data_IF_840659330052
#
_entry.id   IF_840659330052
#
_cell.length_a   1.000
_cell.length_b   1.000
_cell.length_c   1.000
_cell.angle_alpha   90.00
_cell.angle_beta   90.00
_cell.angle_gamma   90.00
#
_symmetry.space_group_name_H-M   'P 1'
#
loop_
_entity.id
_entity.type
_entity.pdbx_description
1 polymer ?
#
# COMPACT_ATOMS: atom_id res chain seq x y z
N UNK A 1 -31.27 -31.05 -12.63
CA UNK A 1 -29.34 -30.80 -11.57
C UNK A 1 -28.82 -30.25 -12.75
N UNK A 2 -28.54 -29.44 -12.42
CA UNK A 2 -27.76 -27.70 -13.60
C UNK A 2 -26.49 -28.08 -13.02
N UNK A 3 -26.32 -28.19 -13.83
CA UNK A 3 -24.45 -27.94 -13.81
C UNK A 3 -23.56 -26.28 -14.00
N UNK A 4 -23.45 -25.79 -12.68
CA UNK A 4 -23.14 -24.22 -12.73
C UNK A 4 -21.48 -24.35 -13.47
N UNK A 5 -21.27 -23.80 -14.75
CA UNK A 5 -19.70 -23.74 -14.45
C UNK A 5 -18.74 -22.85 -13.65
N UNK A 6 -17.57 -23.65 -12.72
CA UNK A 6 -17.14 -22.15 -12.32
C UNK A 6 -16.44 -21.72 -13.63
N UNK A 7 -16.84 -20.67 -13.47
CA UNK A 7 -16.37 -19.29 -14.44
C UNK A 7 -14.83 -19.20 -13.56
N UNK A 8 -13.80 -19.87 -13.95
CA UNK A 8 -12.02 -19.57 -13.77
C UNK A 8 -11.82 -18.23 -12.91
N UNK A 9 -11.18 -19.07 -11.95
CA UNK A 9 -10.71 -18.15 -10.65
C UNK A 9 -9.69 -17.75 -11.67
N UNK A 10 -9.72 -16.54 -12.01
CA UNK A 10 -8.79 -15.55 -12.80
C UNK A 10 -7.62 -15.51 -12.07
N UNK A 11 -6.30 -16.61 -12.17
CA UNK A 11 -5.68 -16.31 -11.40
C UNK A 11 -5.34 -14.49 -11.38
N UNK A 12 -4.76 -13.74 -10.70
CA UNK A 12 -4.82 -12.49 -10.62
C UNK A 12 -4.38 -11.68 -11.56
N UNK A 13 -4.54 -10.36 -12.31
CA UNK A 13 -3.53 -10.05 -13.71
C UNK A 13 -2.24 -10.05 -12.86
N UNK A 14 -1.37 -9.74 -13.61
CA UNK A 14 1.05 -9.79 -13.14
C UNK A 14 0.25 -8.45 -12.19
N UNK A 15 1.66 -8.35 -11.42
CA UNK A 15 1.10 -6.90 -10.63
C UNK A 15 1.21 -5.66 -11.64
N UNK A 16 0.04 -5.48 -11.55
CA UNK A 16 -0.07 -4.13 -12.46
C UNK A 16 0.56 -3.13 -11.65
N UNK A 17 1.42 -1.92 -12.18
CA UNK A 17 1.95 -1.01 -11.68
C UNK A 17 0.65 -0.08 -10.14
N UNK A 18 -0.76 -0.42 -11.10
CA UNK A 18 -2.05 0.25 -10.20
C UNK A 18 -2.20 -0.48 -8.80
N UNK A 19 -1.70 -1.78 -9.13
CA UNK A 19 -1.73 -2.70 -7.93
C UNK A 19 -0.41 -2.08 -6.48
N UNK A 20 0.83 -1.79 -7.37
CA UNK A 20 1.01 -0.94 -6.00
C UNK A 20 0.97 0.18 -5.44
N UNK A 21 0.56 0.75 -6.19
CA UNK A 21 -0.12 2.17 -5.68
C UNK A 21 -1.28 1.83 -5.19
N UNK A 22 -2.11 0.74 -5.26
CA UNK A 22 -3.24 0.65 -4.75
C UNK A 22 -3.18 -0.09 -3.28
N UNK A 23 -1.96 -0.88 -3.02
CA UNK A 23 -1.38 -0.98 -2.02
C UNK A 23 -0.30 -0.44 -0.96
N UNK A 24 0.14 0.55 -1.93
CA UNK A 24 0.28 1.89 -0.60
C UNK A 24 -0.79 2.47 0.08
N UNK A 25 -2.00 2.92 -0.84
CA UNK A 25 -2.99 3.87 -0.57
C UNK A 25 -3.74 2.78 0.72
N UNK A 26 -3.87 1.38 0.14
CA UNK A 26 -4.21 0.63 1.11
C UNK A 26 -3.83 0.81 2.65
N UNK A 27 -2.06 1.07 2.33
CA UNK A 27 -1.46 0.86 3.69
C UNK A 27 -1.85 2.10 4.58
N UNK A 28 -1.45 2.90 4.21
CA UNK A 28 -2.06 4.46 4.35
C UNK A 28 -3.51 4.54 4.96
N UNK A 29 -4.39 3.81 4.67
CA UNK A 29 -6.15 3.71 5.51
C UNK A 29 -5.79 2.92 6.63
N UNK A 30 -4.59 1.71 6.55
CA UNK A 30 -5.09 0.57 7.66
C UNK A 30 -4.00 0.28 8.35
N UNK A 31 -2.73 1.10 8.52
CA UNK A 31 -1.26 1.59 9.46
C UNK A 31 -2.04 1.94 10.83
N UNK A 32 -1.45 1.70 11.49
CA UNK A 32 -1.79 1.51 13.11
C UNK A 32 -0.16 2.21 13.67
N UNK A 33 -0.22 3.02 14.79
CA UNK A 33 0.65 3.14 16.01
C UNK A 33 1.97 1.82 15.83
N UNK A 34 0.91 0.72 15.98
CA UNK A 34 2.04 -0.68 16.09
C UNK A 34 2.80 -1.44 14.98
N UNK A 35 2.27 -0.83 13.78
CA UNK A 35 2.48 -1.68 12.69
C UNK A 35 3.47 -0.13 11.60
N UNK A 36 3.30 0.61 11.98
CA UNK A 36 3.99 2.07 10.97
C UNK A 36 5.10 1.46 10.50
N UNK A 37 6.19 1.41 11.40
CA UNK A 37 7.78 1.13 10.66
C UNK A 37 7.54 -0.09 9.81
N UNK A 38 7.29 -1.15 9.78
CA UNK A 38 6.76 -2.17 8.79
C UNK A 38 5.83 -1.64 7.93
N UNK A 39 4.95 -1.34 8.17
CA UNK A 39 4.14 -0.71 6.57
C UNK A 39 4.69 0.49 6.09
N UNK A 40 5.61 1.54 6.61
CA UNK A 40 6.37 2.18 5.74
C UNK A 40 7.46 1.64 4.71
N UNK A 41 8.50 0.37 5.78
CA UNK A 41 9.22 -0.36 5.05
C UNK A 41 8.73 -1.22 3.34
N UNK A 42 7.05 -1.68 4.20
CA UNK A 42 6.85 -2.45 2.75
C UNK A 42 6.21 -1.75 1.97
N UNK A 43 5.87 0.13 2.26
CA UNK A 43 5.34 0.78 1.25
C UNK A 43 6.61 1.38 0.50
N UNK A 44 7.66 1.15 1.18
CA UNK A 44 9.09 1.80 0.22
C UNK A 44 9.12 0.69 -1.16
N UNK A 45 9.35 -0.37 -0.56
CA UNK A 45 9.32 -1.61 -1.61
C UNK A 45 8.56 -1.74 -2.63
N UNK A 46 7.26 -1.30 -2.46
CA UNK A 46 6.15 -1.21 -3.37
C UNK A 46 6.62 0.09 -4.11
N UNK A 47 6.96 1.01 -3.66
CA UNK A 47 7.51 2.36 -4.76
C UNK A 47 8.61 2.07 -5.57
N UNK A 48 9.54 1.07 -4.96
CA UNK A 48 10.67 0.76 -5.65
C UNK A 48 10.38 -0.15 -7.06
N UNK A 49 9.29 -0.97 -6.74
CA UNK A 49 8.59 -1.97 -7.46
C UNK A 49 7.56 -0.85 -8.88
N UNK A 50 7.28 0.57 -8.88
CA UNK A 50 6.58 1.54 -9.53
C UNK A 50 7.69 1.87 -10.70
N UNK A 51 7.09 1.08 -12.21
CA UNK A 51 8.34 1.48 -13.68
C UNK A 51 7.71 2.93 -13.73
N UNK A 52 6.63 3.69 -13.33
CA UNK A 52 6.05 4.81 -14.17
C UNK A 52 6.03 5.81 -13.12
N UNK A 53 6.51 7.06 -13.15
CA UNK A 53 6.96 8.29 -12.84
C UNK A 53 5.84 8.71 -12.11
N UNK A 54 4.39 8.87 -13.36
CA UNK A 54 3.57 9.18 -12.36
C UNK A 54 2.83 8.90 -11.30
N UNK A 55 2.74 6.79 -10.89
CA UNK A 55 2.65 6.47 -9.96
C UNK A 55 3.42 6.40 -8.92
N UNK A 56 4.69 6.86 -9.03
CA UNK A 56 5.45 7.24 -8.01
C UNK A 56 5.46 8.45 -6.90
N UNK A 57 4.97 9.69 -8.40
CA UNK A 57 4.82 10.78 -7.80
C UNK A 57 3.12 10.49 -6.65
N UNK A 58 2.21 9.75 -7.59
CA UNK A 58 0.82 9.41 -6.80
C UNK A 58 1.40 8.74 -5.28
N UNK A 59 2.21 7.60 -5.47
CA UNK A 59 2.50 6.97 -4.30
C UNK A 59 3.26 8.16 -3.24
N UNK A 60 3.82 8.76 -3.37
CA UNK A 60 4.84 9.74 -2.78
C UNK A 60 3.54 10.45 -1.64
N UNK A 61 2.79 11.37 -2.09
CA UNK A 61 1.67 11.35 -1.43
C UNK A 61 1.42 11.04 -0.53
N UNK A 62 0.80 9.87 -0.82
CA UNK A 62 0.79 8.61 0.44
C UNK A 62 1.70 8.48 1.48
N UNK A 63 3.39 8.45 1.03
CA UNK A 63 4.27 8.48 1.81
C UNK A 63 4.58 9.45 2.70
N UNK A 64 4.31 11.00 2.10
CA UNK A 64 4.16 12.18 2.94
C UNK A 64 3.29 11.93 4.71
N UNK A 65 2.34 11.78 3.84
CA UNK A 65 1.26 11.40 4.58
C UNK A 65 1.48 10.17 6.19
N UNK A 66 2.04 8.77 5.39
CA UNK A 66 2.57 7.93 6.43
C UNK A 66 4.24 8.57 7.47
N UNK A 67 4.63 9.39 6.71
CA UNK A 67 5.56 9.97 7.89
C UNK A 67 5.22 10.80 8.51
N UNK A 68 4.07 11.59 8.39
CA UNK A 68 3.54 12.58 9.36
C UNK A 68 3.12 11.99 10.39
N UNK A 69 1.85 10.66 9.98
CA UNK A 69 1.20 10.03 10.95
C UNK A 69 2.55 9.23 11.92
N UNK A 70 3.56 8.27 11.42
CA UNK A 70 4.59 8.22 12.03
C UNK A 70 5.48 9.55 12.90
N UNK A 71 5.73 10.75 12.48
CA UNK A 71 6.02 11.36 13.69
C UNK A 71 4.72 12.11 14.74
N UNK A 72 3.51 11.79 14.43
CA UNK A 72 2.46 12.35 15.11
C UNK A 72 2.71 11.00 16.24
N UNK A 73 2.68 10.36 16.11
CA UNK A 73 2.72 8.64 17.07
C UNK A 73 4.12 9.02 17.75
N UNK A 74 4.86 9.04 17.49
CA UNK A 74 6.53 9.04 17.89
C UNK A 74 6.16 10.40 19.12
N UNK A 75 5.83 11.23 18.92
CA UNK A 75 5.56 12.45 19.40
C UNK A 75 4.84 11.93 20.90
N UNK A 76 3.33 11.47 20.54
CA UNK A 76 2.57 10.71 21.91
C UNK A 76 3.35 9.80 22.61
N UNK A 77 3.99 8.77 22.23
CA UNK A 77 4.60 7.89 22.82
C UNK A 77 5.65 8.63 23.78
N UNK A 78 6.06 9.57 23.48
CA UNK A 78 7.17 10.11 24.81
C UNK A 78 6.58 11.25 25.90
N UNK A 79 5.43 11.14 26.17
CA UNK A 79 4.73 12.16 27.12
C UNK A 79 4.08 10.63 28.22
#
# INVERSE_FOLDING_TARGET
MAFVPLESLKPGPPPDPQSALSEVRRIYFKTTRRTIEHDIAHAIELLKSLPSEEEREKASVYMEGLAEMRREWARQNTT
#
